data_IF_601898482862
#
_entry.id   IF_601898482862
#
_cell.length_a   1.000
_cell.length_b   1.000
_cell.length_c   1.000
_cell.angle_alpha   90.00
_cell.angle_beta   90.00
_cell.angle_gamma   90.00
#
_symmetry.space_group_name_H-M   'P 1'
#
loop_
_entity.id
_entity.type
_entity.pdbx_description
1 polymer ?
#
# COMPACT_ATOMS: atom_id res chain seq x y z
N UNK A 1 7.00 13.99 10.81
CA UNK A 1 7.27 13.57 9.52
C UNK A 1 8.05 14.14 8.80
N UNK A 2 9.08 13.83 7.19
CA UNK A 2 9.54 14.76 7.03
C UNK A 2 8.92 14.67 5.84
N UNK A 3 9.07 15.30 5.41
CA UNK A 3 8.69 15.76 3.51
C UNK A 3 8.20 14.57 2.54
N UNK A 4 7.97 14.75 1.92
CA UNK A 4 7.20 13.57 0.64
C UNK A 4 8.69 13.75 0.04
N UNK A 5 8.89 12.26 -0.06
CA UNK A 5 10.04 11.98 -0.64
C UNK A 5 11.24 11.68 -0.09
N UNK A 6 11.32 11.96 1.41
CA UNK A 6 12.21 12.19 2.00
C UNK A 6 14.00 13.00 1.71
N UNK A 7 13.62 14.16 0.82
CA UNK A 7 15.05 14.44 0.49
C UNK A 7 15.35 13.94 -0.88
N UNK A 8 14.74 13.08 -1.49
CA UNK A 8 15.53 12.29 -2.13
C UNK A 8 15.73 11.01 -2.19
N UNK A 9 15.62 10.69 -1.08
CA UNK A 9 16.11 9.06 -0.37
C UNK A 9 14.70 8.27 -0.52
N UNK A 10 15.64 7.07 -1.45
CA UNK A 10 14.89 6.18 -1.82
C UNK A 10 15.08 4.75 -0.64
N UNK A 11 14.15 3.57 -0.62
CA UNK A 11 14.74 2.75 -0.26
C UNK A 11 13.87 1.53 -0.91
N UNK A 12 14.60 0.48 -1.14
CA UNK A 12 14.19 -0.84 -1.94
C UNK A 12 13.72 -1.97 -0.76
N UNK A 13 12.51 -2.19 -0.23
CA UNK A 13 12.05 -3.17 0.95
C UNK A 13 12.36 -4.37 0.68
N UNK A 14 13.60 -4.94 0.07
CA UNK A 14 13.82 -6.71 -0.96
C UNK A 14 14.36 -7.39 0.77
N UNK A 15 14.03 -7.13 1.95
CA UNK A 15 15.05 -7.72 3.16
C UNK A 15 14.85 -9.45 3.06
N UNK A 16 14.16 -9.49 2.35
CA UNK A 16 14.02 -11.20 2.21
C UNK A 16 14.33 -12.06 0.61
N UNK A 17 14.93 -11.04 -0.27
CA UNK A 17 14.44 -11.05 -2.05
C UNK A 17 12.88 -10.51 -1.95
N UNK A 18 12.44 -10.48 -2.94
CA UNK A 18 10.97 -10.31 -4.05
C UNK A 18 10.14 -11.04 -4.80
N UNK A 19 9.11 -11.32 -4.64
CA UNK A 19 7.95 -12.47 -5.53
C UNK A 19 7.67 -11.67 -6.57
N UNK A 20 7.16 -10.40 -5.89
CA UNK A 20 5.97 -9.32 -7.47
C UNK A 20 6.86 -8.49 -7.26
N UNK A 21 7.20 -7.65 -8.17
CA UNK A 21 7.25 -7.80 -9.68
C UNK A 21 8.41 -9.38 -10.10
N UNK A 22 9.19 -8.72 -9.55
CA UNK A 22 10.79 -9.48 -9.93
C UNK A 22 10.98 -11.09 -10.06
N UNK A 23 10.12 -11.72 -8.86
CA UNK A 23 10.34 -13.16 -8.56
C UNK A 23 12.17 -13.37 -8.62
N UNK A 24 12.66 -12.81 -7.63
CA UNK A 24 13.98 -12.39 -7.63
C UNK A 24 14.33 -12.67 -5.70
N UNK A 25 14.98 -13.96 -6.10
CA UNK A 25 15.27 -14.55 -4.54
C UNK A 25 16.88 -14.11 -3.83
N UNK A 26 16.92 -13.45 -4.67
CA UNK A 26 18.55 -12.85 -4.45
C UNK A 26 18.67 -11.27 -3.85
N UNK A 27 17.84 -10.42 -4.62
CA UNK A 27 17.70 -9.31 -4.30
C UNK A 27 17.88 -9.15 -2.92
N UNK A 28 18.47 -7.63 -2.55
CA UNK A 28 18.39 -7.40 -0.96
C UNK A 28 18.17 -5.31 -0.72
N UNK A 29 17.50 -5.54 0.24
CA UNK A 29 16.93 -4.31 0.40
C UNK A 29 18.20 -2.72 0.06
N UNK A 30 18.09 -1.71 -0.14
CA UNK A 30 19.00 -0.71 -0.32
C UNK A 30 18.36 0.65 0.26
N UNK A 31 19.30 1.47 0.86
CA UNK A 31 18.93 2.79 0.77
C UNK A 31 19.82 3.38 -0.22
N UNK A 32 19.22 4.37 -1.05
CA UNK A 32 19.67 5.10 -2.46
C UNK A 32 19.62 6.50 -2.01
N UNK A 33 20.53 7.80 -2.60
CA UNK A 33 20.70 8.87 -2.33
C UNK A 33 21.07 9.24 -0.65
N UNK A 34 21.37 8.56 0.01
CA UNK A 34 21.83 8.80 1.21
C UNK A 34 22.96 10.32 0.89
N UNK A 35 22.48 11.36 2.21
CA UNK A 35 23.77 12.31 1.90
C UNK A 35 23.59 12.76 3.56
N UNK A 36 24.97 13.67 3.86
CA UNK A 36 25.22 14.03 5.20
C UNK A 36 24.23 15.02 5.99
N UNK A 37 23.14 15.76 5.07
CA UNK A 37 21.95 16.10 5.72
C UNK A 37 20.95 15.05 5.75
N UNK A 38 20.43 13.85 5.75
CA UNK A 38 19.66 12.38 6.05
C UNK A 38 19.35 12.48 7.70
N UNK A 39 18.09 12.69 7.64
CA UNK A 39 17.71 12.70 9.03
C UNK A 39 17.22 10.92 9.66
N UNK A 40 16.86 10.80 10.87
CA UNK A 40 16.35 9.66 10.94
C UNK A 40 14.63 10.02 10.60
N UNK A 41 14.28 10.82 10.52
CA UNK A 41 12.78 11.14 10.01
C UNK A 41 12.55 10.82 8.77
N UNK A 42 13.87 11.14 7.59
CA UNK A 42 13.78 10.91 6.12
C UNK A 42 14.01 9.48 6.02
N UNK A 43 14.69 8.68 6.65
CA UNK A 43 14.84 6.56 6.87
C UNK A 43 13.65 6.33 6.63
N UNK A 44 12.93 6.55 8.24
CA UNK A 44 11.01 6.38 8.32
C UNK A 44 10.58 6.28 7.24
N UNK A 45 10.48 7.54 6.53
CA UNK A 45 9.89 7.92 5.43
C UNK A 45 10.02 7.57 4.25
N UNK A 46 11.21 7.31 3.96
CA UNK A 46 11.58 6.06 2.47
C UNK A 46 11.18 5.13 2.76
N UNK A 47 11.32 4.43 4.01
CA UNK A 47 10.87 2.95 4.45
C UNK A 47 9.31 2.92 4.06
N UNK A 48 8.65 3.99 4.52
CA UNK A 48 7.00 3.62 4.43
C UNK A 48 6.86 3.79 2.91
N UNK A 49 7.48 4.81 1.94
CA UNK A 49 7.44 5.14 0.83
C UNK A 49 7.96 3.90 -0.33
N UNK A 50 8.87 3.34 0.28
CA UNK A 50 9.71 1.97 -0.76
C UNK A 50 8.49 1.14 -0.54
N UNK A 51 7.88 0.58 1.01
CA UNK A 51 7.49 -0.51 0.65
C UNK A 51 5.83 0.04 -0.06
N UNK A 52 5.79 1.19 -0.32
CA UNK A 52 4.19 1.64 -0.59
C UNK A 52 4.69 1.41 -2.30
N UNK A 53 5.66 1.77 -2.73
CA UNK A 53 6.46 1.55 -4.07
C UNK A 53 6.61 0.24 -4.30
N UNK A 54 6.53 -0.47 -3.98
CA UNK A 54 6.61 -2.27 -4.25
C UNK A 54 5.49 -2.40 -4.39
N UNK A 55 4.56 -1.97 -3.63
CA UNK A 55 3.27 -2.41 -3.84
C UNK A 55 2.45 -1.73 -4.93
N UNK A 56 2.89 -0.50 -5.30
CA UNK A 56 2.75 0.15 -6.98
C UNK A 56 3.09 -0.14 -7.48
N UNK A 57 4.16 -1.35 -7.98
CA UNK A 57 4.47 -1.89 -8.78
C UNK A 57 3.04 -2.76 -9.71
N UNK A 58 2.72 -3.51 -8.30
CA UNK A 58 1.65 -4.37 -8.36
C UNK A 58 0.09 -3.99 -9.37
N UNK A 59 -0.12 -2.42 -8.52
CA UNK A 59 -1.06 -1.77 -8.92
C UNK A 59 -1.08 -1.15 -11.37
N UNK A 60 0.20 -0.89 -11.05
CA UNK A 60 0.95 -0.60 -12.62
C UNK A 60 0.97 -1.82 -13.62
N UNK A 61 1.07 -2.60 -13.13
CA UNK A 61 0.28 -4.47 -13.95
C UNK A 61 -1.06 -4.37 -14.03
N UNK A 62 -1.79 -3.94 -12.63
CA UNK A 62 -2.94 -4.31 -12.76
C UNK A 62 -3.70 -3.25 -14.09
N UNK A 63 -3.30 -2.36 -14.03
CA UNK A 63 -3.49 -0.84 -15.17
C UNK A 63 -3.30 -0.89 -16.22
N UNK A 64 -1.92 -1.73 -16.31
CA UNK A 64 -1.49 -2.04 -17.51
C UNK A 64 -2.66 -2.83 -18.47
N UNK A 65 -2.59 -3.91 -17.42
CA UNK A 65 -3.87 -5.02 -18.22
C UNK A 65 -5.40 -4.38 -17.79
N UNK A 66 -5.73 -2.69 -18.33
CA UNK A 66 -7.01 -2.25 -18.20
C UNK A 66 -7.79 -2.30 -16.84
N UNK A 67 -7.26 -2.97 -15.66
CA UNK A 67 -8.00 -3.01 -14.62
C UNK A 67 -7.85 -1.55 -13.76
N UNK A 68 -9.02 -1.15 -13.78
CA UNK A 68 -9.11 0.36 -12.87
C UNK A 68 -9.36 0.48 -11.32
N UNK A 69 -7.86 0.72 -10.50
CA UNK A 69 -7.83 0.73 -8.98
C UNK A 69 -8.11 2.55 -9.10
N UNK A 70 -8.93 2.21 -8.30
CA UNK A 70 -9.92 3.85 -7.98
C UNK A 70 -10.02 3.53 -6.66
N UNK A 71 -10.25 2.50 -6.06
CA UNK A 71 -10.54 2.18 -4.38
C UNK A 71 -9.58 1.09 -3.85
N UNK A 72 -8.79 1.33 -2.46
CA UNK A 72 -8.14 0.23 -1.98
C UNK A 72 -8.31 0.23 -0.42
N UNK A 73 -9.14 -0.91 -0.14
CA UNK A 73 -9.25 -1.17 1.45
C UNK A 73 -7.47 -1.57 1.83
N UNK A 74 -7.12 -1.04 2.74
CA UNK A 74 -6.06 -1.04 3.54
C UNK A 74 -6.66 -2.16 4.97
N UNK A 75 -5.53 -3.07 5.28
CA UNK A 75 -5.70 -3.75 6.41
C UNK A 75 -4.20 -3.85 6.97
N UNK A 76 -5.05 -5.03 8.21
CA UNK A 76 -3.40 -5.01 9.30
C UNK A 76 -3.24 -4.26 10.18
N UNK A 77 -1.77 -3.78 10.43
CA UNK A 77 -0.72 -3.53 11.05
C UNK A 77 -0.71 -1.75 10.13
N UNK A 78 -0.65 -1.64 9.35
CA UNK A 78 -0.41 -0.51 8.84
C UNK A 78 -1.21 0.38 8.44
N UNK A 79 -2.59 -0.24 8.30
CA UNK A 79 -3.59 0.43 8.52
C UNK A 79 -4.44 1.37 9.61
N UNK A 80 -3.46 1.19 10.88
CA UNK A 80 -3.54 1.98 11.96
C UNK A 80 -3.12 2.90 12.08
N UNK A 81 -1.96 3.42 11.17
CA UNK A 81 -1.24 4.84 10.57
C UNK A 81 -1.65 5.49 10.06
N UNK A 82 -1.99 6.34 10.23
CA UNK A 82 -2.69 7.48 9.29
C UNK A 82 -2.02 8.27 8.46
N UNK A 83 -0.56 8.42 8.78
CA UNK A 83 0.55 8.81 7.66
C UNK A 83 0.56 8.23 6.89
N UNK A 84 0.82 6.95 6.69
CA UNK A 84 0.85 6.12 5.72
C UNK A 84 -0.23 5.58 4.65
N UNK A 85 -1.61 5.64 5.20
CA UNK A 85 -2.79 6.13 4.71
C UNK A 85 -2.62 6.55 3.55
N UNK A 86 -2.62 7.69 4.28
CA UNK A 86 -1.99 9.38 2.95
C UNK A 86 -1.12 8.83 2.34
N UNK A 87 0.10 7.86 2.46
CA UNK A 87 1.18 7.89 1.70
C UNK A 87 0.43 6.87 0.31
N UNK A 88 -0.07 5.58 0.88
CA UNK A 88 -0.53 5.27 0.08
C UNK A 88 -1.92 5.64 -0.89
N UNK A 89 -2.47 6.33 -0.21
CA UNK A 89 -3.81 7.51 -1.61
C UNK A 89 -2.58 8.19 -2.27
N UNK A 90 -1.79 8.65 -2.28
CA UNK A 90 -0.72 9.43 -3.00
C UNK A 90 0.03 9.01 -3.71
N UNK A 91 0.48 7.80 -3.22
CA UNK A 91 1.40 6.85 -4.33
C UNK A 91 0.68 6.09 -5.14
N UNK A 92 -0.92 5.64 -4.56
CA UNK A 92 -1.56 4.62 -5.49
C UNK A 92 -1.83 5.63 -6.42
N UNK A 93 -2.67 7.08 -6.45
CA UNK A 93 -3.88 7.69 -6.67
C UNK A 93 -4.94 6.87 -6.74
N UNK A 94 -5.25 6.04 -5.59
CA UNK A 94 -6.56 5.94 -5.53
C UNK A 94 -6.94 6.31 -3.99
N UNK A 95 -8.15 5.80 -3.26
CA UNK A 95 -8.79 6.64 -2.11
C UNK A 95 -8.47 5.24 -1.72
N UNK A 96 -7.61 5.30 -0.21
CA UNK A 96 -7.55 4.22 0.66
C UNK A 96 -8.86 4.50 1.76
N UNK A 97 -9.23 3.23 2.07
CA UNK A 97 -10.23 3.08 3.37
C UNK A 97 -9.86 1.94 4.05
N UNK A 98 -10.28 1.88 5.51
CA UNK A 98 -9.85 1.04 6.46
C UNK A 98 -11.58 0.36 7.21
N UNK A 99 -11.64 -1.00 7.19
CA UNK A 99 -12.57 -1.68 8.37
C UNK A 99 -12.56 -0.84 9.57
N UNK A 100 -13.47 -1.09 9.96
CA UNK A 100 -13.77 -0.58 11.24
C UNK A 100 -13.32 -1.94 12.23
N UNK A 101 -13.82 -2.63 11.70
CA UNK A 101 -13.24 -4.26 12.49
C UNK A 101 -11.83 -4.92 12.24
N UNK A 102 -10.85 -5.66 12.84
CA UNK A 102 -9.53 -5.52 12.55
C UNK A 102 -9.23 -7.30 12.55
N UNK A 103 -10.65 -8.28 12.19
CA UNK A 103 -9.91 -9.26 12.05
C UNK A 103 -10.48 -10.22 10.79
N UNK A 104 -9.72 -9.64 9.58
CA UNK A 104 -9.83 -9.58 8.29
C UNK A 104 -9.89 -11.65 8.02
N UNK A 105 -8.78 -12.52 8.15
CA UNK A 105 -9.18 -13.90 8.02
C UNK A 105 -10.45 -14.50 8.85
N UNK A 106 -10.75 -13.88 10.36
CA UNK A 106 -11.11 -14.93 11.01
C UNK A 106 -12.69 -14.55 10.73
N UNK A 107 -12.95 -13.31 10.16
CA UNK A 107 -14.04 -12.59 9.29
C UNK A 107 -14.46 -13.52 8.30
N UNK A 108 -13.35 -13.63 6.99
CA UNK A 108 -13.85 -14.04 6.18
C UNK A 108 -14.43 -15.76 6.52
N UNK A 109 -13.59 -16.35 7.49
CA UNK A 109 -14.26 -17.68 7.91
C UNK A 109 -15.68 -17.52 8.81
N UNK A 110 -15.76 -16.65 9.65
CA UNK A 110 -17.34 -16.63 9.89
C UNK A 110 -17.80 -16.57 8.85
N UNK A 111 -18.23 -15.76 7.81
CA UNK A 111 -18.93 -15.57 6.59
C UNK A 111 -19.06 -16.04 5.62
N UNK A 112 -18.07 -17.73 5.69
CA UNK A 112 -18.64 -18.72 4.88
C UNK A 112 -19.20 -19.52 5.65
N UNK A 113 -18.90 -19.80 7.05
CA UNK A 113 -19.59 -20.41 8.03
C UNK A 113 -21.32 -20.11 7.97
N UNK A 114 -21.43 -18.77 7.93
CA UNK A 114 -23.15 -18.23 7.92
C UNK A 114 -23.73 -18.37 6.74
N UNK A 115 -23.00 -18.60 5.11
CA UNK A 115 -23.27 -18.87 3.98
C UNK A 115 -23.54 -20.62 3.78
N UNK A 116 -22.53 -21.23 4.68
CA UNK A 116 -23.09 -22.88 5.09
C UNK A 116 -24.09 -23.19 5.50
N UNK A 117 -24.59 -22.48 7.30
CA UNK A 117 -25.65 -22.60 7.89
C UNK A 117 -26.71 -22.01 7.03
N UNK A 118 -26.94 -21.07 5.99
CA UNK A 118 -28.40 -20.75 5.22
C UNK A 118 -28.53 -19.27 6.18
N UNK A 119 -28.09 -18.92 6.98
CA UNK A 119 -28.42 -17.78 7.91
C UNK A 119 -28.50 -16.43 6.77
N UNK A 120 -28.02 -16.51 5.15
CA UNK A 120 -27.83 -15.46 4.82
C UNK A 120 -27.89 -15.72 3.20
N UNK A 121 -28.99 -15.06 2.10
CA UNK A 121 -28.81 -15.50 0.92
C UNK A 121 -27.49 -15.69 -0.13
N UNK A 122 -26.47 -14.70 0.14
CA UNK A 122 -25.22 -14.23 -0.24
C UNK A 122 -24.36 -13.62 0.66
N UNK A 123 -23.32 -13.47 -0.09
CA UNK A 123 -21.92 -12.82 0.43
C UNK A 123 -22.21 -11.43 0.65
N UNK A 124 -23.20 -10.86 -0.56
CA UNK A 124 -23.22 -9.38 -0.14
C UNK A 124 -23.95 -8.96 0.32
N UNK A 125 -24.72 -9.30 0.96
CA UNK A 125 -25.88 -9.46 1.85
C UNK A 125 -25.17 -9.69 3.72
N UNK A 126 -24.49 -10.44 3.33
CA UNK A 126 -23.50 -10.70 4.77
C UNK A 126 -22.44 -9.43 4.61
N UNK A 127 -21.88 -8.93 3.74
CA UNK A 127 -20.68 -7.93 3.53
C UNK A 127 -21.98 -6.72 4.38
N UNK A 128 -22.71 -6.35 3.42
CA UNK A 128 -23.79 -5.13 3.63
C UNK A 128 -24.28 -5.18 5.25
N UNK A 129 -24.26 -6.27 6.02
CA UNK A 129 -24.99 -6.40 7.32
C UNK A 129 -23.17 -6.21 8.47
N UNK A 130 -22.79 -6.88 7.98
CA UNK A 130 -21.57 -7.36 8.55
C UNK A 130 -19.96 -6.84 8.72
N UNK A 131 -19.78 -5.98 7.54
CA UNK A 131 -18.58 -4.55 7.18
C UNK A 131 -19.22 -3.23 7.57
N UNK A 132 -18.18 -2.62 8.10
CA UNK A 132 -18.27 -1.22 7.93
C UNK A 132 -16.87 -0.53 7.26
N UNK A 133 -16.75 0.44 7.21
CA UNK A 133 -15.44 1.31 6.32
C UNK A 133 -15.53 2.79 7.10
N UNK A 134 -14.21 2.76 7.65
CA UNK A 134 -14.15 4.49 8.09
C UNK A 134 -14.74 5.28 6.57
N UNK A 135 -14.02 6.47 6.80
CA UNK A 135 -13.86 7.94 5.55
C UNK A 135 -12.78 7.47 4.85
N UNK A 136 -12.88 7.48 3.72
CA UNK A 136 -11.96 7.14 2.61
C UNK A 136 -11.09 8.10 2.83
N UNK A 137 -9.51 7.90 2.87
CA UNK A 137 -8.32 9.22 2.76
C UNK A 137 -8.69 9.39 1.42
N UNK A 138 -8.76 10.47 0.85
CA UNK A 138 -8.15 10.28 -0.55
C UNK A 138 -6.27 11.21 -1.29
N UNK A 139 -6.54 11.13 -2.30
CA UNK A 139 -4.95 11.10 -2.86
C UNK A 139 -4.91 13.03 -2.63
N UNK A 140 -3.86 13.58 -2.25
CA UNK A 140 -3.51 15.31 -2.22
C UNK A 140 -2.58 14.99 -3.81
N UNK A 141 -3.06 15.90 -4.59
CA UNK A 141 -3.01 16.20 -6.31
C UNK A 141 -1.74 16.53 -6.08
N UNK A 142 -1.24 17.63 -5.25
CA UNK A 142 0.07 17.95 -4.78
C UNK A 142 1.57 17.23 -5.43
N UNK A 143 1.38 15.81 -4.27
CA UNK A 143 2.26 15.19 -4.46
C UNK A 143 2.05 14.45 -5.21
N UNK A 144 1.47 14.28 -6.55
CA UNK A 144 1.51 13.10 -7.37
C UNK A 144 2.61 13.17 -8.54
N UNK A 145 2.91 14.13 -9.00
CA UNK A 145 3.80 14.55 -9.64
C UNK A 145 5.71 13.95 -8.91
N UNK A 146 5.64 14.45 -7.91
CA UNK A 146 6.61 13.64 -6.99
C UNK A 146 6.75 12.47 -6.60
N UNK A 147 6.03 11.38 -6.09
CA UNK A 147 5.86 10.52 -6.13
C UNK A 147 5.84 9.58 -7.21
N UNK A 148 5.10 10.06 -8.50
CA UNK A 148 5.78 9.39 -9.57
C UNK A 148 6.89 9.58 -9.88
N UNK A 149 7.89 10.58 -9.86
CA UNK A 149 9.80 10.95 -10.29
C UNK A 149 10.29 9.62 -9.21
N UNK A 150 9.80 9.42 -7.97
CA UNK A 150 10.40 8.82 -7.32
C UNK A 150 10.70 7.12 -7.29
N UNK A 151 8.93 6.69 -7.65
CA UNK A 151 8.57 5.53 -8.56
C UNK A 151 9.39 5.33 -9.67
N UNK A 152 9.69 6.32 -10.25
CA UNK A 152 10.68 6.09 -11.45
C UNK A 152 11.92 5.30 -11.19
N UNK A 153 12.59 6.34 -10.22
CA UNK A 153 13.93 6.06 -9.67
C UNK A 153 13.71 4.80 -9.12
N UNK A 154 12.61 4.41 -8.46
CA UNK A 154 12.91 3.42 -7.57
C UNK A 154 12.78 1.95 -8.64
N UNK A 155 12.31 2.43 -9.50
CA UNK A 155 12.14 0.92 -10.72
C UNK A 155 13.46 1.28 -11.23
N UNK A 156 14.17 2.11 -10.90
CA UNK A 156 15.81 1.72 -11.90
C UNK A 156 16.71 0.92 -11.12
N UNK A 157 16.49 1.15 -9.53
CA UNK A 157 17.26 0.51 -8.95
C UNK A 157 17.33 -0.77 -8.72
N UNK A 158 16.43 -1.48 -9.42
CA UNK A 158 16.43 -2.81 -9.61
C UNK A 158 16.80 -3.61 -11.16
N UNK A 159 17.26 -2.58 -12.12
CA UNK A 159 17.69 -2.89 -13.23
C UNK A 159 19.59 -2.62 -13.31
#
# INVERSE_FOLDING_TARGET
DSVVGGHGLVYTPYLLGERTPHNDATVRGSFIGLDANTTSLDMKRAVLEGITFSIQDSITIMRNNRIAVNEIVSIGGGAKNKTWLQIQADIFNASITTRTEEQGPAFGAAMLAAMGAQWFESFETINQAWIQFHQPIKPITSNRRSYSQLFDIYQSVYQ
#
